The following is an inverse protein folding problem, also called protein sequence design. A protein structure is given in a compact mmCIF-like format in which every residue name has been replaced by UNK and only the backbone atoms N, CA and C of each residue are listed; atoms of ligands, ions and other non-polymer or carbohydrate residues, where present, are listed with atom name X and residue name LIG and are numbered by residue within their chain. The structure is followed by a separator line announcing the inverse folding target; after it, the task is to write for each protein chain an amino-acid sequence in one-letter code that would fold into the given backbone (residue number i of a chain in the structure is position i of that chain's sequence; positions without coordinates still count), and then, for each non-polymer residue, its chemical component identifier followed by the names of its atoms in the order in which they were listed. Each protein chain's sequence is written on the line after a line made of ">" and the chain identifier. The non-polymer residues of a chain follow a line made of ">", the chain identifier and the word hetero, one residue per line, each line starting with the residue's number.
data_IF_053568631514
#
_entry.id   IF_053568631514
#
_cell.length_a   1.000
_cell.length_b   1.000
_cell.length_c   1.000
_cell.angle_alpha   90.00
_cell.angle_beta   90.00
_cell.angle_gamma   90.00
#
_symmetry.space_group_name_H-M   'P 1'
#
loop_
_entity.id
_entity.type
_entity.pdbx_description
1 polymer ?
#
# COMPACT_ATOMS: atom_id res chain seq x y z
N UNK A 1 -23.39 4.93 24.69
CA UNK A 1 -22.47 5.37 24.51
C UNK A 1 -21.32 4.55 24.70
N UNK A 2 -20.86 3.50 23.80
CA UNK A 2 -19.58 2.80 23.59
C UNK A 2 -18.26 3.64 23.63
N UNK A 3 -17.64 3.56 24.55
CA UNK A 3 -16.54 4.28 24.53
C UNK A 3 -15.49 3.82 23.40
N UNK A 4 -14.65 4.95 22.86
CA UNK A 4 -14.20 4.83 21.99
C UNK A 4 -12.90 3.65 22.28
N UNK A 5 -12.98 2.22 21.98
CA UNK A 5 -11.92 1.46 21.91
C UNK A 5 -10.64 2.54 21.45
N UNK A 6 -10.11 3.11 22.09
CA UNK A 6 -8.72 3.26 20.89
C UNK A 6 -8.28 2.91 20.20
N UNK A 7 -8.39 2.62 18.73
CA UNK A 7 -7.98 2.18 17.81
C UNK A 7 -6.25 2.00 18.00
N UNK A 8 -5.98 0.92 18.66
CA UNK A 8 -4.51 1.15 18.88
C UNK A 8 -3.69 2.27 17.66
N UNK A 9 -3.06 2.80 17.44
CA UNK A 9 -2.95 3.66 16.43
C UNK A 9 -1.32 3.32 16.83
N UNK A 10 -0.64 2.81 15.31
CA UNK A 10 0.48 2.23 14.68
C UNK A 10 1.37 3.40 15.06
N UNK A 11 2.63 3.07 15.95
CA UNK A 11 3.56 4.03 16.12
C UNK A 11 4.43 3.81 15.39
N UNK A 12 4.63 5.15 14.39
CA UNK A 12 5.87 4.57 13.10
C UNK A 12 6.78 5.90 12.87
N UNK A 13 7.83 5.76 12.34
CA UNK A 13 8.12 7.06 12.26
C UNK A 13 8.43 6.54 10.70
N UNK A 14 9.14 8.24 9.69
CA UNK A 14 9.72 7.78 8.64
C UNK A 14 11.38 7.97 8.48
N UNK A 15 12.05 7.16 7.54
CA UNK A 15 13.48 7.06 7.54
C UNK A 15 13.56 6.75 5.80
N UNK A 16 14.78 6.92 5.62
CA UNK A 16 15.00 6.28 4.46
C UNK A 16 16.19 5.06 4.30
N UNK A 17 16.63 4.66 3.07
CA UNK A 17 17.56 3.71 3.10
C UNK A 17 19.08 4.22 3.30
N UNK A 18 20.28 3.49 4.22
CA UNK A 18 21.27 3.85 4.63
C UNK A 18 21.92 4.41 3.45
N UNK A 19 22.29 3.88 2.24
CA UNK A 19 22.41 4.46 0.62
C UNK A 19 22.34 6.07 0.43
N UNK A 20 21.96 6.93 1.40
CA UNK A 20 21.68 7.89 1.55
C UNK A 20 21.67 9.16 0.49
N UNK A 21 21.23 8.70 -0.95
CA UNK A 21 20.89 9.54 -1.54
C UNK A 21 19.95 10.58 -1.30
N UNK A 22 20.92 12.59 -1.37
CA UNK A 22 20.31 13.35 -1.20
C UNK A 22 18.59 13.15 -1.21
N UNK A 23 18.29 12.80 -2.77
CA UNK A 23 16.66 12.50 -3.02
C UNK A 23 15.41 11.54 -2.12
N UNK A 24 16.45 10.38 -1.39
CA UNK A 24 15.30 9.79 -0.84
C UNK A 24 15.26 10.29 0.37
N UNK A 25 16.45 10.83 1.28
CA UNK A 25 16.20 12.35 2.52
C UNK A 25 15.28 12.85 2.17
N UNK A 26 15.23 13.92 1.43
CA UNK A 26 14.07 14.88 0.66
C UNK A 26 12.69 14.19 0.87
N UNK A 27 12.69 13.47 0.10
CA UNK A 27 11.35 12.50 -0.30
C UNK A 27 11.02 11.74 1.29
N UNK A 28 11.54 11.37 2.26
CA UNK A 28 11.16 10.85 3.50
C UNK A 28 11.15 11.71 4.52
N UNK A 29 11.71 13.18 4.39
CA UNK A 29 11.00 14.74 5.22
C UNK A 29 9.69 14.61 4.75
N UNK A 30 9.33 14.93 2.92
CA UNK A 30 7.86 15.23 3.02
C UNK A 30 7.32 13.89 2.82
N UNK A 31 7.41 13.24 2.92
CA UNK A 31 6.59 12.09 3.69
C UNK A 31 6.10 11.90 4.95
N UNK A 32 7.27 12.17 5.57
CA UNK A 32 6.83 12.16 7.32
C UNK A 32 6.01 13.61 7.66
N UNK A 33 6.31 14.80 6.85
CA UNK A 33 5.36 15.68 7.18
C UNK A 33 3.50 15.85 6.06
N UNK A 34 3.71 15.13 5.21
CA UNK A 34 2.76 14.69 4.97
C UNK A 34 2.03 13.85 6.22
N UNK A 35 2.28 12.89 6.55
CA UNK A 35 1.97 12.15 7.33
C UNK A 35 1.72 12.60 8.81
N UNK A 36 2.10 13.65 9.00
CA UNK A 36 2.70 14.66 10.61
C UNK A 36 3.26 12.94 11.41
N UNK A 37 3.96 12.39 11.18
CA UNK A 37 4.79 11.63 11.93
C UNK A 37 6.34 11.73 11.83
N UNK A 38 7.18 11.64 12.98
CA UNK A 38 8.78 11.73 12.75
C UNK A 38 9.43 11.32 11.64
N UNK A 39 10.34 12.25 11.51
CA UNK A 39 11.38 11.72 10.15
C UNK A 39 12.69 11.35 11.66
N UNK A 40 12.96 10.07 11.18
CA UNK A 40 14.41 9.73 11.95
C UNK A 40 15.71 9.41 11.07
N UNK A 41 16.40 10.14 11.47
CA UNK A 41 17.68 9.57 10.38
C UNK A 41 18.19 8.20 10.84
N UNK A 42 18.49 7.49 9.44
CA UNK A 42 18.98 5.89 9.83
C UNK A 42 19.98 6.25 10.35
N UNK A 43 19.86 5.11 11.25
CA UNK A 43 21.23 4.99 12.11
C UNK A 43 22.51 4.62 11.18
N UNK A 44 23.90 5.24 11.70
CA UNK A 44 24.84 4.81 11.08
C UNK A 44 25.37 3.47 11.21
N UNK A 45 25.01 3.29 12.44
CA UNK A 45 25.43 1.77 12.95
C UNK A 45 24.62 1.20 13.82
N UNK A 46 23.97 0.06 13.38
CA UNK A 46 22.98 -0.46 13.81
C UNK A 46 21.37 -1.10 12.87
N UNK A 47 21.19 -1.58 13.21
CA UNK A 47 20.04 -2.62 12.65
C UNK A 47 18.22 -1.62 12.56
N UNK A 48 17.16 -2.27 11.71
CA UNK A 48 16.61 -1.38 11.69
C UNK A 48 15.33 -2.26 12.69
N UNK A 49 15.76 -3.10 13.20
CA UNK A 49 15.29 -3.57 14.64
C UNK A 49 15.77 -2.77 15.93
N UNK A 50 17.02 -2.37 16.30
CA UNK A 50 17.44 -1.41 17.32
C UNK A 50 16.78 0.30 17.04
N UNK A 51 16.48 0.53 15.68
CA UNK A 51 15.68 1.65 15.53
C UNK A 51 14.40 1.62 16.12
N UNK A 52 13.66 0.81 15.77
CA UNK A 52 12.39 0.21 16.40
C UNK A 52 12.46 0.24 17.95
N UNK A 53 13.33 -0.64 18.60
CA UNK A 53 13.57 -0.80 20.00
C UNK A 53 13.48 0.38 20.72
N UNK A 54 14.53 1.34 20.25
CA UNK A 54 15.50 2.76 21.19
C UNK A 54 14.18 3.95 20.89
N UNK A 55 13.41 3.76 19.51
CA UNK A 55 12.25 4.50 19.38
C UNK A 55 11.11 4.22 19.96
N UNK A 56 10.76 3.18 20.50
CA UNK A 56 9.46 2.37 20.57
C UNK A 56 8.86 2.55 19.92
N UNK A 57 9.04 2.00 18.65
CA UNK A 57 8.27 2.22 17.44
C UNK A 57 7.92 0.98 16.68
N UNK A 58 6.35 0.64 16.63
CA UNK A 58 5.73 -0.63 16.02
C UNK A 58 6.13 -0.56 14.49
N UNK A 59 6.92 0.18 13.60
CA UNK A 59 6.96 0.10 12.64
C UNK A 59 8.02 1.57 11.73
N UNK A 60 8.47 1.58 10.73
CA UNK A 60 9.43 2.27 10.12
C UNK A 60 9.16 2.47 8.87
N UNK A 61 8.63 3.54 8.06
CA UNK A 61 8.34 3.92 6.59
C UNK A 61 9.24 4.02 5.84
N UNK A 62 10.13 3.29 5.43
CA UNK A 62 11.57 3.63 4.51
C UNK A 62 11.31 4.55 3.04
N UNK A 63 11.81 5.31 2.95
CA UNK A 63 11.67 6.21 1.45
C UNK A 63 12.59 4.88 0.45
N UNK A 64 12.47 4.03 -0.35
CA UNK A 64 13.87 3.08 -0.77
C UNK A 64 13.73 3.40 -2.50
N UNK A 65 14.62 2.94 -2.94
CA UNK A 65 14.14 3.25 -4.87
C UNK A 65 13.43 2.84 -5.33
N UNK A 66 12.57 1.59 -5.07
CA UNK A 66 11.81 1.25 -5.78
C UNK A 66 10.32 1.64 -5.12
N UNK A 67 10.34 2.55 -4.28
CA UNK A 67 9.02 3.23 -4.05
C UNK A 67 9.12 3.00 -2.20
N UNK A 68 8.05 3.36 -1.71
CA UNK A 68 7.79 3.01 0.52
C UNK A 68 8.51 1.90 0.55
N UNK A 69 8.91 1.28 1.56
CA UNK A 69 9.27 0.06 1.96
C UNK A 69 8.12 -0.08 3.63
N UNK A 70 7.88 -0.68 4.30
CA UNK A 70 7.57 -0.75 5.59
C UNK A 70 7.97 -1.51 6.25
N UNK A 71 8.99 -1.20 7.16
CA UNK A 71 9.70 -2.68 8.16
C UNK A 71 9.32 -2.28 9.45
N UNK A 72 8.99 -3.59 9.99
CA UNK A 72 8.12 -3.59 11.49
C UNK A 72 9.13 -5.27 11.79
N UNK A 73 8.18 -5.64 13.19
CA UNK A 73 9.07 -6.93 13.64
C UNK A 73 8.88 -8.26 13.18
N UNK A 74 7.93 -8.13 11.94
CA UNK A 74 7.21 -9.01 10.49
C UNK A 74 8.13 -9.08 9.90
N UNK A 75 9.25 -8.34 9.54
CA UNK A 75 9.87 -8.14 8.63
C UNK A 75 9.70 -6.75 7.70
N UNK A 76 10.24 -7.09 6.28
CA UNK A 76 10.38 -5.83 5.19
C UNK A 76 9.31 -5.73 4.65
N UNK A 77 8.47 -5.48 4.00
CA UNK A 77 7.37 -5.31 3.19
C UNK A 77 7.40 -4.09 1.77
N UNK A 78 7.35 -4.30 0.59
CA UNK A 78 7.12 -3.46 -0.21
C UNK A 78 5.99 -3.67 -1.35
N UNK A 79 5.19 -2.97 -1.95
CA UNK A 79 3.79 -2.91 -2.39
C UNK A 79 3.89 -3.81 -3.68
N UNK A 80 3.31 -4.87 -4.02
CA UNK A 80 2.69 -5.97 -4.69
C UNK A 80 1.70 -6.42 -4.30
N UNK A 81 0.57 -6.26 -5.70
CA UNK A 81 -0.34 -6.78 -5.94
C UNK A 81 -1.07 -8.17 -5.94
N UNK A 82 0.31 -8.73 -4.93
CA UNK A 82 0.16 -10.19 -4.87
C UNK A 82 -0.89 -11.01 -5.47
N UNK A 83 -1.32 -12.08 -4.79
CA UNK A 83 -2.44 -12.95 -5.55
C UNK A 83 -3.30 -12.25 -6.79
N UNK A 84 -3.64 -10.75 -6.58
CA UNK A 84 -4.96 -9.94 -7.32
C UNK A 84 -4.27 -10.24 -8.64
N UNK A 85 -2.87 -9.83 -8.85
CA UNK A 85 -2.13 -10.08 -9.83
C UNK A 85 -2.78 -11.31 -10.87
N UNK A 86 -2.50 -12.35 -10.12
CA UNK A 86 -2.49 -13.97 -10.53
C UNK A 86 -4.55 -13.88 -11.23
N UNK A 87 -5.08 -13.49 -10.54
CA UNK A 87 -6.35 -13.46 -10.34
C UNK A 87 -6.76 -12.85 -11.92
N UNK A 88 -5.92 -11.40 -11.78
CA UNK A 88 -6.54 -10.65 -12.63
C UNK A 88 -6.33 -11.23 -14.23
N UNK A 89 -5.12 -12.07 -14.35
CA UNK A 89 -4.77 -12.49 -15.39
C UNK A 89 -5.45 -13.51 -15.89
N UNK A 90 -5.84 -14.18 -14.97
CA UNK A 90 -7.05 -15.53 -15.21
C UNK A 90 -8.30 -14.71 -16.04
N UNK A 91 -8.68 -13.91 -15.14
CA UNK A 91 -9.92 -13.13 -15.65
C UNK A 91 -9.84 -12.37 -16.88
N UNK A 92 -8.65 -11.47 -17.14
CA UNK A 92 -8.66 -11.03 -18.97
C UNK A 92 -7.38 -11.93 -19.36
N UNK A 93 -6.65 -12.53 -19.13
CA UNK A 93 -6.09 -13.19 -20.35
C UNK A 93 -6.72 -14.16 -20.75
N UNK A 94 -7.20 -15.82 -19.50
CA UNK A 94 -7.79 -16.92 -19.92
C UNK A 94 -9.71 -16.59 -20.04
N UNK A 95 -10.12 -15.90 -19.43
CA UNK A 95 -11.25 -15.34 -19.46
C UNK A 95 -12.43 -16.65 -18.18
N UNK A 96 -11.66 -16.96 -17.32
CA UNK A 96 -11.95 -17.27 -16.38
C UNK A 96 -12.89 -16.40 -15.79
N UNK A 97 -13.84 -16.73 -14.56
CA UNK A 97 -14.33 -15.95 -13.64
C UNK A 97 -13.81 -16.09 -12.20
N UNK A 98 -13.81 -14.70 -11.84
CA UNK A 98 -12.92 -14.99 -10.76
C UNK A 98 -14.55 -14.60 -9.54
N UNK A 99 -14.43 -15.61 -8.08
CA UNK A 99 -15.51 -15.68 -7.44
C UNK A 99 -15.81 -14.90 -6.96
N UNK A 100 -15.15 -13.72 -6.24
CA UNK A 100 -15.02 -12.14 -5.68
C UNK A 100 -15.91 -11.81 -6.35
N UNK A 101 -16.11 -11.23 -7.57
CA UNK A 101 -16.37 -10.29 -8.29
C UNK A 101 -17.99 -11.28 -8.87
N UNK A 102 -18.29 -12.68 -8.93
CA UNK A 102 -19.35 -13.22 -9.17
C UNK A 102 -20.07 -12.62 -8.18
N UNK A 103 -19.42 -13.50 -6.79
CA UNK A 103 -20.09 -13.09 -5.86
C UNK A 103 -21.06 -12.22 -5.31
N UNK A 104 -20.13 -10.89 -5.33
CA UNK A 104 -20.61 -9.45 -5.18
C UNK A 104 -21.50 -8.77 -6.56
N UNK A 105 -21.63 -9.90 -7.94
CA UNK A 105 -21.74 -9.09 -8.76
C UNK A 105 -21.79 -8.16 -9.25
N UNK A 106 -20.39 -7.49 -9.16
CA UNK A 106 -19.56 -6.73 -9.58
C UNK A 106 -18.97 -6.13 -11.46
N UNK A 107 -19.94 -5.31 -11.65
CA UNK A 107 -19.75 -5.17 -13.43
C UNK A 107 -19.67 -4.01 -13.36
N UNK A 108 -19.95 -3.44 -15.33
CA UNK A 108 -19.81 -2.06 -15.09
C UNK A 108 -20.08 -0.73 -15.33
N UNK A 109 -19.52 0.15 -14.97
CA UNK A 109 -20.25 1.70 -14.02
C UNK A 109 -20.48 1.49 -12.79
N UNK A 110 -20.57 0.43 -11.71
CA UNK A 110 -20.84 0.55 -10.51
C UNK A 110 -19.30 0.91 -9.69
N UNK A 111 -19.77 1.55 -8.18
CA UNK A 111 -18.71 2.23 -7.40
C UNK A 111 -18.55 1.51 -5.87
N UNK A 112 -17.36 0.61 -6.48
CA UNK A 112 -17.08 0.02 -5.13
C UNK A 112 -16.16 0.43 -3.85
N UNK A 113 -16.54 0.20 -2.43
CA UNK A 113 -15.50 1.16 -1.53
C UNK A 113 -15.37 -0.41 -1.01
N UNK A 114 -14.02 -0.66 -0.86
CA UNK A 114 -13.14 -1.91 -0.79
C UNK A 114 -12.93 -1.15 1.06
N UNK A 115 -13.69 -1.52 2.20
CA UNK A 115 -12.83 -0.96 3.46
C UNK A 115 -12.10 -1.58 4.33
N UNK A 116 -11.28 -2.68 3.46
CA UNK A 116 -9.80 -3.18 3.86
C UNK A 116 -8.95 -4.09 2.49
N UNK A 117 -9.15 -2.29 2.06
CA UNK A 117 -8.03 -2.53 0.26
C UNK A 117 -6.70 -3.47 0.83
N UNK A 118 -5.75 -2.97 2.03
CA UNK A 118 -4.67 -4.02 2.19
C UNK A 118 -4.04 -3.46 1.14
N UNK A 119 -3.25 -5.04 0.25
CA UNK A 119 -2.62 -4.55 -1.00
C UNK A 119 -3.38 -4.62 -2.49
N UNK A 120 -4.16 -4.29 -2.12
CA UNK A 120 -5.26 -3.76 -3.46
C UNK A 120 -5.74 -5.07 -4.30
N UNK A 121 -5.70 -6.03 -3.63
CA UNK A 121 -5.51 -7.43 -4.64
C UNK A 121 -7.04 -7.41 -5.21
N UNK A 122 -8.04 -7.76 -4.56
CA UNK A 122 -9.29 -7.34 -4.71
C UNK A 122 -9.91 -6.35 -5.72
N UNK A 123 -9.38 -5.39 -4.95
CA UNK A 123 -9.83 -3.66 -5.09
C UNK A 123 -9.43 -3.64 -6.59
N UNK A 124 -8.36 -4.58 -7.28
CA UNK A 124 -7.43 -4.62 -8.92
C UNK A 124 -8.47 -5.07 -9.44
N UNK A 125 -9.48 -6.81 -9.09
CA UNK A 125 -10.49 -7.26 -9.71
C UNK A 125 -11.87 -6.51 -9.76
N UNK A 126 -12.45 -5.50 -8.88
CA UNK A 126 -13.25 -4.53 -8.92
C UNK A 126 -13.43 -3.58 -9.82
N UNK A 127 -11.64 -2.71 -9.92
CA UNK A 127 -11.28 -1.66 -10.25
C UNK A 127 -11.13 -2.32 -12.17
N UNK A 128 -10.99 -3.71 -12.52
CA UNK A 128 -11.38 -3.99 -13.56
C UNK A 128 -12.80 -4.43 -13.92
N UNK A 129 -13.48 -4.65 -12.97
CA UNK A 129 -15.05 -5.65 -13.57
C UNK A 129 -16.23 -4.13 -13.78
N UNK A 130 -15.23 -2.81 -13.35
CA UNK A 130 -16.22 -1.59 -13.32
C UNK A 130 -15.87 -0.41 -14.60
N UNK A 131 -14.78 -0.61 -14.81
CA UNK A 131 -14.25 -0.20 -16.47
C UNK A 131 -14.14 1.14 -15.64
N UNK A 132 -13.88 1.87 -16.81
CA UNK A 132 -13.78 3.38 -16.59
C UNK A 132 -14.96 4.26 -16.40
N UNK A 133 -16.20 3.78 -16.76
CA UNK A 133 -16.75 4.45 -16.22
C UNK A 133 -17.68 4.14 -14.56
N UNK A 134 -16.81 3.41 -14.35
CA UNK A 134 -16.92 3.04 -12.26
C UNK A 134 -16.24 3.50 -11.31
N UNK A 135 -15.61 3.26 -10.56
CA UNK A 135 -15.30 3.53 -9.23
C UNK A 135 -14.88 2.84 -7.94
N UNK A 136 -13.78 2.72 -7.97
CA UNK A 136 -13.21 1.99 -6.90
C UNK A 136 -12.58 3.04 -5.96
N UNK A 137 -13.04 2.52 -4.41
CA UNK A 137 -12.15 3.47 -3.12
C UNK A 137 -11.63 2.05 -2.32
N UNK A 138 -10.35 2.26 -2.13
CA UNK A 138 -10.21 1.69 -1.20
C UNK A 138 -9.82 2.38 -0.17
N UNK A 139 -10.18 2.10 1.43
CA UNK A 139 -9.82 2.71 2.81
C UNK A 139 -8.95 1.67 3.35
N UNK A 140 -7.99 2.09 4.24
CA UNK A 140 -6.82 1.44 5.06
C UNK A 140 -6.80 2.11 6.44
N UNK A 141 -6.85 1.42 7.37
CA UNK A 141 -7.25 2.00 8.81
C UNK A 141 -5.86 2.12 9.62
N UNK A 142 -4.72 1.40 8.71
CA UNK A 142 -3.57 1.09 8.83
C UNK A 142 -2.92 2.49 8.25
N UNK A 143 -2.44 3.90 8.81
CA UNK A 143 -1.97 4.73 7.83
C UNK A 143 -0.44 4.47 7.43
N UNK A 144 0.64 3.72 7.81
CA UNK A 144 1.71 3.37 7.07
C UNK A 144 1.28 2.37 6.06
N UNK A 145 0.21 1.30 5.93
CA UNK A 145 0.20 0.25 5.21
C UNK A 145 -0.81 0.97 3.94
N UNK A 146 -2.25 1.78 4.55
CA UNK A 146 -2.36 2.90 3.41
C UNK A 146 -1.13 3.54 2.39
N UNK A 147 -0.34 4.11 3.55
CA UNK A 147 0.65 5.28 2.04
C UNK A 147 1.54 4.14 1.61
N UNK A 148 1.93 3.16 2.00
CA UNK A 148 2.73 1.93 1.20
C UNK A 148 2.10 1.86 0.24
N UNK A 149 0.64 1.47 0.25
CA UNK A 149 -0.58 0.82 -1.07
C UNK A 149 -0.90 2.16 -1.92
N UNK A 150 -0.86 3.46 -1.18
CA UNK A 150 -1.49 3.99 -2.53
C UNK A 150 -0.14 4.62 -3.22
N UNK A 151 1.11 4.91 -2.26
CA UNK A 151 2.45 5.01 -3.31
C UNK A 151 2.72 3.99 -4.43
N UNK A 152 2.58 2.56 -3.62
CA UNK A 152 2.91 1.80 -4.67
C UNK A 152 1.99 1.46 -5.54
N UNK A 153 0.80 1.59 -5.76
CA UNK A 153 -0.05 1.50 -7.10
C UNK A 153 0.76 2.36 -7.81
N UNK A 154 0.68 3.58 -7.17
CA UNK A 154 0.45 4.67 -8.62
C UNK A 154 2.25 5.14 -8.91
N UNK A 155 3.00 4.13 -8.57
CA UNK A 155 4.34 3.71 -9.08
C UNK A 155 4.88 2.37 -9.30
N UNK A 156 3.72 1.99 -9.51
CA UNK A 156 3.81 0.02 -9.77
C UNK A 156 3.60 0.07 -11.28
N UNK A 157 4.64 -0.45 -12.07
CA UNK A 157 5.32 -0.94 -13.39
C UNK A 157 4.94 -1.72 -13.56
N UNK A 158 3.40 -2.60 -14.09
CA UNK A 158 3.01 -3.78 -14.58
C UNK A 158 3.50 -4.52 -15.77
N UNK A 159 3.28 -5.90 -15.87
CA UNK A 159 3.88 -6.43 -17.39
C UNK A 159 2.76 -6.10 -18.50
N UNK A 160 1.53 -5.69 -18.19
CA UNK A 160 0.31 -6.11 -18.86
C UNK A 160 -0.27 -4.34 -18.40
N UNK A 161 -0.28 -3.27 -19.75
CA UNK A 161 -0.65 -1.96 -19.54
C UNK A 161 -2.33 -1.94 -19.07
N UNK A 162 -2.93 -2.56 -19.44
CA UNK A 162 -4.07 -2.61 -18.84
C UNK A 162 -4.92 -3.42 -17.42
N UNK A 163 -3.84 -3.95 -16.47
CA UNK A 163 -3.62 -4.13 -15.38
C UNK A 163 -3.14 -2.62 -14.71
N UNK A 164 -1.87 -1.95 -15.33
CA UNK A 164 -1.82 -0.79 -14.93
C UNK A 164 -2.47 0.43 -14.98
N UNK A 165 -3.35 0.17 -15.81
CA UNK A 165 -4.88 1.24 -15.69
C UNK A 165 -5.80 1.12 -14.76
N UNK A 166 -5.81 -0.26 -14.41
CA UNK A 166 -6.64 -0.76 -13.70
C UNK A 166 -6.37 -0.65 -11.94
N UNK A 167 -4.56 -0.57 -11.60
CA UNK A 167 -4.28 -0.31 -10.84
C UNK A 167 -4.67 0.90 -10.22
N UNK A 168 -4.25 2.05 -11.68
CA UNK A 168 -4.07 3.60 -11.57
C UNK A 168 -5.71 4.30 -11.28
N UNK A 169 -6.96 3.12 -11.38
CA UNK A 169 -8.29 3.56 -11.13
C UNK A 169 -8.39 3.73 -10.05
N UNK A 170 -7.93 2.63 -8.71
CA UNK A 170 -8.22 2.58 -7.35
C UNK A 170 -7.77 4.09 -6.38
#
# INVERSE_FOLDING_TARGET
>A
MATEKDLETIRFAVTCNKNDNQYLKERAKAWAQRLRVPYVKRYDNGSLDAMLEDLQLDALLISGKKGPQLYSREGMMLYHPGLGKVRWQRVVQRKETDNFVTALAVGPGQRVLDCTVGLAADALLASHAVGETGKVIGLEASLPLWFLTSQGIASYKAKFPEMEQDLHRI
#
